data_IF_575949812452
#
_entry.id   IF_575949812452
#
_cell.length_a   1.000
_cell.length_b   1.000
_cell.length_c   1.000
_cell.angle_alpha   90.00
_cell.angle_beta   90.00
_cell.angle_gamma   90.00
#
_symmetry.space_group_name_H-M   'P 1'
#
loop_
_entity.id
_entity.type
_entity.pdbx_description
1 polymer ?
#
# COMPACT_ATOMS: atom_id res chain seq x y z
N UNK A 1 -14.83 12.52 10.82
CA UNK A 1 -13.90 11.30 9.42
C UNK A 1 -14.62 11.40 7.99
N UNK A 2 -13.39 11.28 7.27
CA UNK A 2 -13.34 11.44 6.18
C UNK A 2 -14.07 10.14 5.21
N UNK A 3 -14.60 10.25 4.50
CA UNK A 3 -15.17 8.56 3.94
C UNK A 3 -15.14 8.88 2.14
N UNK A 4 -14.01 7.82 1.55
CA UNK A 4 -14.51 8.12 0.22
C UNK A 4 -12.93 7.01 -0.43
N UNK A 5 -13.11 7.11 -1.80
CA UNK A 5 -12.03 6.27 -2.67
C UNK A 5 -10.87 7.21 -2.18
N UNK A 6 -9.93 7.27 -1.82
CA UNK A 6 -8.71 7.86 -1.50
C UNK A 6 -7.70 8.55 -2.89
N UNK A 7 -7.94 7.14 -4.02
CA UNK A 7 -7.45 7.18 -5.03
C UNK A 7 -8.34 8.46 -6.23
N UNK A 8 -9.80 8.40 -6.47
CA UNK A 8 -10.44 9.64 -6.73
C UNK A 8 -10.72 11.09 -6.03
N UNK A 9 -9.84 11.45 -4.86
CA UNK A 9 -10.38 12.19 -4.14
C UNK A 9 -8.84 13.16 -4.78
N UNK A 10 -9.38 13.84 -5.84
CA UNK A 10 -8.03 14.85 -6.13
C UNK A 10 -9.41 16.40 -6.45
N UNK A 11 -8.90 17.60 -5.63
CA UNK A 11 -7.79 17.16 -4.25
C UNK A 11 -8.11 16.31 -3.17
N UNK A 12 -6.95 16.06 -2.92
CA UNK A 12 -7.62 15.40 -0.88
C UNK A 12 -7.40 16.23 -0.33
N UNK A 13 -8.85 16.34 0.47
CA UNK A 13 -9.57 17.50 1.25
C UNK A 13 -8.84 17.65 2.59
N UNK A 14 -7.34 17.88 2.88
CA UNK A 14 -6.82 17.61 3.73
C UNK A 14 -5.36 18.94 3.84
N UNK A 15 -5.47 19.25 5.03
CA UNK A 15 -4.46 20.56 5.11
C UNK A 15 -2.96 20.32 4.93
N UNK A 16 -2.60 21.21 4.14
CA UNK A 16 -1.06 21.27 3.72
C UNK A 16 0.10 21.07 5.02
N UNK A 17 0.85 20.80 4.82
CA UNK A 17 1.84 19.99 6.26
C UNK A 17 1.37 20.01 7.47
N UNK A 18 0.50 19.41 7.48
CA UNK A 18 -0.35 19.45 8.96
C UNK A 18 0.40 18.04 9.69
N UNK A 19 0.29 16.65 9.06
CA UNK A 19 0.43 15.08 9.34
C UNK A 19 2.22 15.25 9.74
N UNK A 20 2.02 15.31 11.16
CA UNK A 20 3.59 14.50 11.47
C UNK A 20 3.59 12.80 11.02
N UNK A 21 2.75 12.13 11.21
CA UNK A 21 3.10 11.19 10.88
C UNK A 21 1.34 10.46 10.14
N UNK A 22 2.05 9.51 8.48
CA UNK A 22 0.55 8.98 7.71
C UNK A 22 1.05 7.65 7.69
N UNK A 23 0.38 6.71 7.84
CA UNK A 23 0.30 5.17 8.55
C UNK A 23 -0.62 4.18 7.19
N UNK A 24 -0.06 3.73 6.37
CA UNK A 24 -0.54 2.93 5.44
C UNK A 24 -0.53 1.30 6.29
N UNK A 25 -1.73 1.09 6.77
CA UNK A 25 -1.82 -0.58 7.13
C UNK A 25 -2.42 -1.43 6.51
N UNK A 26 -2.07 -2.35 5.77
CA UNK A 26 -2.53 -3.73 5.10
C UNK A 26 -3.56 -2.66 3.92
N UNK A 27 -2.92 -1.69 2.90
CA UNK A 27 -4.05 -0.76 2.37
C UNK A 27 -3.16 -0.60 0.97
N UNK A 28 -1.94 -0.42 0.55
CA UNK A 28 -1.20 -0.11 -0.75
C UNK A 28 -1.29 -1.23 -1.98
N UNK A 29 -0.89 -2.35 -1.36
CA UNK A 29 -1.64 -3.35 -2.18
C UNK A 29 -3.25 -3.34 -2.63
N UNK A 30 -3.93 -2.83 -2.14
CA UNK A 30 -5.37 -2.59 -2.49
C UNK A 30 -5.32 -1.94 -3.24
N UNK A 31 -4.38 -1.02 -3.57
CA UNK A 31 -4.19 0.24 -4.49
C UNK A 31 -4.46 0.27 -6.03
N UNK A 32 -4.73 0.97 -6.63
CA UNK A 32 -4.50 1.08 -8.25
C UNK A 32 -2.92 1.86 -8.90
N UNK A 33 -3.36 2.78 -7.73
CA UNK A 33 -1.89 3.22 -8.09
C UNK A 33 -1.41 4.14 -7.13
N UNK A 34 -0.57 3.11 -5.87
CA UNK A 34 -0.34 3.55 -4.91
C UNK A 34 0.93 5.04 -4.74
N UNK A 35 1.65 4.39 -6.13
CA UNK A 35 2.93 5.78 -6.34
C UNK A 35 2.32 7.25 -6.33
N UNK A 36 0.84 7.28 -7.03
CA UNK A 36 0.52 8.33 -7.60
C UNK A 36 -0.13 8.57 -6.31
N UNK A 37 -0.99 7.97 -5.24
CA UNK A 37 -1.26 8.67 -4.26
C UNK A 37 -0.42 8.82 -2.91
N UNK A 38 0.73 8.31 -2.75
CA UNK A 38 2.31 8.65 -2.61
C UNK A 38 2.53 10.24 -2.73
N UNK A 39 2.80 10.40 -4.02
CA UNK A 39 2.96 11.77 -4.84
C UNK A 39 2.01 12.69 -3.98
N UNK A 40 0.48 12.61 -4.56
CA UNK A 40 -0.10 13.78 -3.75
C UNK A 40 -0.48 13.71 -2.05
N UNK A 41 0.28 12.71 -1.53
CA UNK A 41 0.14 13.21 -0.19
C UNK A 41 1.22 13.56 0.97
N UNK A 42 2.63 13.63 -0.38
CA UNK A 42 4.00 14.13 0.09
C UNK A 42 3.53 16.10 0.57
N UNK A 43 2.43 16.63 0.26
CA UNK A 43 2.09 17.95 0.42
C UNK A 43 1.77 18.13 1.64
N UNK A 44 1.09 17.04 1.83
CA UNK A 44 0.16 17.23 3.37
C UNK A 44 1.04 16.66 4.90
N UNK A 45 2.01 15.87 4.50
CA UNK A 45 3.02 15.69 5.44
C UNK A 45 3.82 16.80 5.82
N UNK A 46 4.10 16.72 7.18
CA UNK A 46 5.16 18.02 7.69
C UNK A 46 6.48 17.47 7.05
N UNK A 47 7.68 18.71 6.65
CA UNK A 47 8.59 18.46 6.35
C UNK A 47 9.61 16.98 7.21
N UNK A 48 9.34 17.24 8.11
CA UNK A 48 9.99 16.20 8.83
C UNK A 48 9.12 14.69 9.55
N UNK A 49 7.63 14.85 8.36
CA UNK A 49 7.04 14.10 9.11
C UNK A 49 7.40 12.92 8.66
N UNK A 50 6.73 11.81 9.22
CA UNK A 50 6.72 10.23 8.82
C UNK A 50 5.70 9.18 7.85
N UNK A 51 6.15 8.65 6.86
CA UNK A 51 4.94 7.86 6.39
C UNK A 51 5.47 6.12 6.85
N UNK A 52 4.80 5.68 7.53
CA UNK A 52 4.40 4.21 7.91
C UNK A 52 3.87 3.55 6.79
N UNK A 53 4.69 2.58 6.72
CA UNK A 53 3.78 1.62 5.72
C UNK A 53 4.22 -0.11 6.21
N UNK A 54 3.12 -0.81 6.56
CA UNK A 54 3.28 -2.30 6.32
C UNK A 54 2.71 -2.62 4.90
N UNK A 55 3.55 -3.51 4.16
CA UNK A 55 3.25 -4.16 2.81
C UNK A 55 3.24 -5.65 2.92
N UNK A 56 2.39 -6.79 2.06
CA UNK A 56 2.62 -8.04 2.15
C UNK A 56 4.00 -8.56 1.50
N UNK A 57 4.75 -9.18 1.40
CA UNK A 57 6.09 -9.39 1.14
C UNK A 57 5.70 -10.99 -0.21
N UNK A 58 5.92 -10.36 -1.41
CA UNK A 58 5.74 -11.53 -2.16
C UNK A 58 6.81 -12.54 -2.60
N UNK A 59 8.08 -12.31 -2.08
CA UNK A 59 9.17 -13.08 -2.07
C UNK A 59 9.15 -13.88 -1.06
N UNK A 60 8.17 -14.15 0.12
CA UNK A 60 7.92 -15.20 0.96
C UNK A 60 8.12 -16.59 0.78
N UNK A 61 8.79 -17.46 1.57
CA UNK A 61 9.09 -18.51 1.02
C UNK A 61 8.06 -19.59 1.12
N UNK A 62 6.80 -19.07 1.49
CA UNK A 62 5.41 -20.10 1.10
C UNK A 62 4.77 -19.63 -0.18
N UNK A 63 4.82 -18.69 -0.55
CA UNK A 63 4.49 -18.24 -2.10
C UNK A 63 5.51 -18.71 -2.67
N UNK A 64 6.84 -18.88 -2.48
CA UNK A 64 7.55 -18.97 -3.61
C UNK A 64 7.41 -20.80 -3.70
N UNK A 65 7.39 -21.04 -3.20
CA UNK A 65 7.21 -22.94 -2.36
C UNK A 65 5.59 -23.07 -4.13
N UNK A 66 4.46 -22.14 -3.41
CA UNK A 66 3.40 -22.39 -4.52
C UNK A 66 3.71 -21.82 -5.62
N UNK A 67 4.24 -20.87 -6.21
CA UNK A 67 4.85 -20.80 -7.17
C UNK A 67 5.98 -21.65 -8.26
N UNK A 68 6.78 -22.19 -7.55
CA UNK A 68 7.38 -23.65 -7.99
C UNK A 68 6.48 -24.83 -8.00
N UNK A 69 5.57 -25.25 -7.49
CA UNK A 69 4.20 -26.02 -7.70
C UNK A 69 3.37 -25.44 -8.83
N UNK A 70 3.99 -24.51 -9.74
CA UNK A 70 2.81 -23.63 -10.29
C UNK A 70 1.70 -23.29 -9.91
N UNK A 71 1.66 -22.81 -9.06
CA UNK A 71 0.21 -22.89 -8.16
C UNK A 71 0.00 -20.59 -7.83
N UNK A 72 -0.74 -20.44 -7.96
CA UNK A 72 -0.98 -18.88 -7.20
C UNK A 72 -2.60 -18.76 -6.76
N UNK A 73 -2.63 -19.43 -5.18
CA UNK A 73 -4.08 -19.87 -4.41
C UNK A 73 -3.86 -18.80 -4.12
N UNK A 74 -5.08 -17.79 -4.67
CA UNK A 74 -5.85 -16.74 -3.75
C UNK A 74 -6.69 -17.01 -3.23
N UNK A 75 -6.73 -16.26 -1.92
CA UNK A 75 -7.10 -16.31 -0.28
C UNK A 75 -8.19 -15.39 -0.25
N UNK A 76 -8.79 -15.71 0.83
CA UNK A 76 -9.67 -14.65 1.66
C UNK A 76 -8.81 -13.48 2.24
N UNK A 77 -7.96 -13.95 3.22
CA UNK A 77 -6.65 -13.16 3.54
C UNK A 77 -5.26 -13.50 3.62
N UNK A 78 -4.41 -12.96 4.25
CA UNK A 78 -3.49 -13.23 4.06
C UNK A 78 -2.40 -12.95 2.57
N UNK A 79 -1.09 -13.39 2.51
CA UNK A 79 -0.40 -12.87 1.41
C UNK A 79 -0.61 -12.96 0.06
N UNK A 80 -1.77 -13.75 -0.47
CA UNK A 80 -2.31 -14.15 -1.39
C UNK A 80 -3.72 -13.41 -1.38
N UNK A 81 -4.05 -12.73 -0.88
CA UNK A 81 -5.13 -11.94 -0.11
C UNK A 81 -6.02 -11.93 -2.20
N UNK A 82 -7.05 -11.85 -2.59
CA UNK A 82 -7.77 -11.87 -3.59
C UNK A 82 -7.94 -10.44 -3.97
N UNK A 83 -7.79 -9.76 -2.92
CA UNK A 83 -8.05 -8.13 -3.32
C UNK A 83 -6.82 -7.45 -3.25
N UNK A 84 -5.75 -8.10 -3.08
CA UNK A 84 -4.33 -7.38 -3.76
C UNK A 84 -4.44 -7.64 -5.32
N UNK A 85 -4.06 -5.56 -5.26
CA UNK A 85 -3.61 -5.98 -6.94
C UNK A 85 -2.34 -5.00 -7.29
N UNK A 86 -1.56 -5.58 -6.26
CA UNK A 86 -0.10 -4.58 -6.11
C UNK A 86 0.75 -5.81 -5.33
N UNK A 87 1.60 -6.25 -5.98
CA UNK A 87 2.46 -7.56 -4.89
C UNK A 87 3.95 -6.62 -4.77
N UNK A 88 4.85 -6.97 -3.53
CA UNK A 88 5.80 -6.24 -3.16
C UNK A 88 6.93 -7.39 -2.35
N UNK A 89 8.17 -7.03 -3.04
CA UNK A 89 9.31 -7.64 -2.33
C UNK A 89 9.94 -6.35 -1.54
N UNK A 90 10.85 -6.82 -0.47
CA UNK A 90 12.06 -5.80 0.12
C UNK A 90 12.63 -4.25 -0.61
N UNK A 91 12.96 -5.10 -1.56
CA UNK A 91 13.54 -4.05 -2.98
C UNK A 91 12.77 -3.09 -3.62
N UNK A 92 11.56 -3.77 -3.88
CA UNK A 92 10.61 -3.08 -4.70
C UNK A 92 9.94 -1.74 -3.67
N UNK A 93 9.86 -1.72 -2.67
CA UNK A 93 9.83 -0.62 -0.90
C UNK A 93 10.77 0.34 -0.92
N UNK A 94 12.58 -0.37 -0.76
CA UNK A 94 13.07 0.64 -0.56
C UNK A 94 13.40 1.75 -2.21
#
# INVERSE_FOLDING_TARGET
>A
MLVGDVEQMDPLPLPARHFDCVIFGDTLEHLKEPEALLRRLRRHVKRDGLLIANVPNIAHWSVIVELLQGRFPYAEAGLLDRTHLRFFTPESVE
#
